data_IF_252651514332
#
_entry.id   IF_252651514332
#
_cell.length_a   1.000
_cell.length_b   1.000
_cell.length_c   1.000
_cell.angle_alpha   90.00
_cell.angle_beta   90.00
_cell.angle_gamma   90.00
#
_symmetry.space_group_name_H-M   'P 1'
#
loop_
_entity.id
_entity.type
_entity.pdbx_description
1 polymer ?
#
# COMPACT_ATOMS: atom_id res chain seq x y z
N UNK A 1 7.11 -10.97 -28.00
CA UNK A 1 7.07 -11.50 -27.03
C UNK A 1 5.93 -11.17 -25.61
N UNK A 2 5.10 -12.10 -25.59
CA UNK A 2 4.53 -11.87 -24.45
C UNK A 2 5.15 -12.07 -23.23
N UNK A 3 5.88 -11.62 -22.31
CA UNK A 3 6.60 -11.63 -21.05
C UNK A 3 5.40 -12.20 -20.52
N UNK A 4 5.05 -13.55 -19.92
CA UNK A 4 3.92 -14.03 -19.07
C UNK A 4 5.01 -13.70 -17.86
N UNK A 5 4.19 -12.74 -17.04
CA UNK A 5 4.61 -12.39 -15.95
C UNK A 5 4.60 -13.77 -14.81
N UNK A 6 4.90 -13.44 -13.76
CA UNK A 6 5.23 -14.73 -12.89
C UNK A 6 3.88 -14.71 -11.98
N UNK A 7 3.52 -15.92 -11.78
CA UNK A 7 2.12 -16.04 -11.26
C UNK A 7 1.95 -15.31 -9.89
N UNK A 8 2.98 -15.28 -8.98
CA UNK A 8 2.82 -14.78 -7.93
C UNK A 8 2.74 -13.24 -7.83
N UNK A 9 3.72 -12.71 -8.87
CA UNK A 9 3.13 -11.12 -9.37
C UNK A 9 2.17 -10.66 -9.69
N UNK A 10 0.97 -11.41 -10.71
CA UNK A 10 -0.24 -11.33 -11.52
C UNK A 10 -0.87 -11.60 -9.96
N UNK A 11 -0.77 -12.34 -9.04
CA UNK A 11 -1.68 -12.43 -8.14
C UNK A 11 -1.40 -11.13 -6.52
N UNK A 12 -0.76 -11.24 -6.35
CA UNK A 12 -0.29 -10.44 -5.52
C UNK A 12 -0.63 -9.01 -5.73
N UNK A 13 0.27 -8.29 -6.99
CA UNK A 13 -0.26 -7.41 -7.13
C UNK A 13 -1.56 -6.77 -6.78
N UNK A 14 -2.45 -7.39 -7.83
CA UNK A 14 -3.61 -7.27 -7.87
C UNK A 14 -4.65 -7.30 -6.72
N UNK A 15 -4.45 -8.44 -5.67
CA UNK A 15 -4.46 -8.92 -4.59
C UNK A 15 -4.32 -7.50 -3.03
N UNK A 16 -3.23 -6.93 -3.42
CA UNK A 16 -2.61 -5.45 -3.06
C UNK A 16 -3.44 -4.42 -3.31
N UNK A 17 -3.10 -4.02 -4.17
CA UNK A 17 -3.93 -3.22 -4.99
C UNK A 17 -5.60 -3.09 -5.00
N UNK A 18 -6.35 -4.11 -4.74
CA UNK A 18 -7.72 -4.48 -4.61
C UNK A 18 -7.91 -3.96 -3.16
N UNK A 19 -6.93 -4.07 -1.95
CA UNK A 19 -6.73 -3.89 -0.65
C UNK A 19 -6.79 -2.19 -0.53
N UNK A 20 -5.82 -1.71 -1.40
CA UNK A 20 -5.80 -0.57 -1.41
C UNK A 20 -7.22 0.30 -1.71
N UNK A 21 -7.74 -0.11 -2.72
CA UNK A 21 -9.21 0.70 -3.51
C UNK A 21 -10.04 0.03 -2.40
N UNK A 22 -10.33 -0.98 -1.70
CA UNK A 22 -11.59 -1.05 -0.30
C UNK A 22 -10.58 0.45 0.69
N UNK A 23 -9.24 0.58 1.40
CA UNK A 23 -9.20 0.83 1.91
C UNK A 23 -9.43 2.87 1.48
N UNK A 24 -9.37 2.85 -0.02
CA UNK A 24 -9.66 4.16 -0.56
C UNK A 24 -11.28 4.12 -0.16
N UNK A 25 -11.53 3.31 -0.65
CA UNK A 25 -13.25 3.73 -0.07
C UNK A 25 -14.03 3.75 1.04
N UNK A 26 -12.81 3.05 1.84
CA UNK A 26 -13.30 3.05 3.47
C UNK A 26 -13.30 4.28 4.10
N UNK A 27 -11.99 5.03 3.58
CA UNK A 27 -11.47 6.53 3.73
C UNK A 27 -12.47 7.79 3.56
N UNK A 28 -13.15 7.08 2.14
CA UNK A 28 -14.24 8.49 1.83
C UNK A 28 -15.34 7.77 2.51
N UNK A 29 -15.87 6.90 2.61
CA UNK A 29 -17.17 6.51 3.09
C UNK A 29 -17.34 6.89 4.68
N UNK A 30 -16.59 6.25 5.23
CA UNK A 30 -16.17 5.89 6.93
C UNK A 30 -15.07 6.62 7.89
N UNK A 31 -15.05 7.70 6.76
CA UNK A 31 -14.10 9.06 7.72
C UNK A 31 -14.18 9.63 9.30
N UNK A 32 -15.75 9.45 9.36
CA UNK A 32 -15.97 10.15 10.49
C UNK A 32 -16.38 9.11 11.57
N UNK A 33 -16.66 7.35 11.17
CA UNK A 33 -16.24 6.79 12.15
C UNK A 33 -14.74 6.13 12.29
N UNK A 34 -14.07 6.34 11.43
CA UNK A 34 -12.19 6.42 11.66
C UNK A 34 -11.97 7.28 12.58
N UNK A 35 -12.51 8.70 12.53
CA UNK A 35 -11.98 9.51 13.64
C UNK A 35 -12.77 9.06 14.71
N UNK A 36 -14.28 9.06 15.09
CA UNK A 36 -14.66 8.55 16.10
C UNK A 36 -13.53 7.35 16.95
N UNK A 37 -13.01 6.29 16.42
CA UNK A 37 -12.15 5.64 17.06
C UNK A 37 -10.81 5.72 16.91
N UNK A 38 -10.49 6.70 16.43
CA UNK A 38 -9.12 7.32 16.45
C UNK A 38 -8.71 9.02 16.48
N UNK A 39 -9.22 9.69 17.74
CA UNK A 39 -9.87 10.99 18.22
C UNK A 39 -8.73 11.77 17.38
N UNK A 40 -7.31 11.42 17.12
CA UNK A 40 -6.93 12.34 16.59
C UNK A 40 -6.06 12.64 15.37
N UNK A 41 -6.86 11.84 14.96
CA UNK A 41 -7.25 12.32 12.94
C UNK A 41 -8.63 13.38 12.84
N UNK A 42 -7.63 14.39 12.67
CA UNK A 42 -8.85 15.62 12.09
C UNK A 42 -8.90 15.94 10.83
N UNK A 43 -9.53 16.41 10.32
CA UNK A 43 -9.99 16.76 8.85
C UNK A 43 -8.66 17.13 8.24
N UNK A 44 -8.07 18.22 8.62
CA UNK A 44 -6.83 18.39 8.18
C UNK A 44 -5.65 16.98 7.65
N UNK A 45 -5.54 15.96 7.74
CA UNK A 45 -5.09 14.90 8.29
C UNK A 45 -5.35 13.93 7.01
N UNK A 46 -6.63 14.45 6.34
CA UNK A 46 -7.50 13.30 5.31
C UNK A 46 -6.24 13.34 4.43
N UNK A 47 -6.36 14.71 3.66
CA UNK A 47 -5.53 14.72 2.30
C UNK A 47 -4.28 14.14 2.70
N UNK A 48 -3.35 13.73 3.57
CA UNK A 48 -2.05 12.90 3.72
C UNK A 48 -2.61 11.44 3.78
N UNK A 49 -3.94 11.18 4.37
CA UNK A 49 -4.60 9.96 4.81
C UNK A 49 -4.97 9.30 2.99
N UNK A 50 -5.19 10.04 2.22
CA UNK A 50 -5.54 9.77 0.97
C UNK A 50 -4.07 9.69 -0.23
N UNK A 51 -3.20 10.80 0.49
CA UNK A 51 -2.27 10.47 -0.67
C UNK A 51 -1.25 9.12 0.24
N UNK A 52 -1.10 9.05 0.84
CA UNK A 52 -0.41 7.72 1.18
C UNK A 52 -1.26 6.42 0.66
N UNK A 53 -2.37 6.06 0.58
CA UNK A 53 -3.22 5.43 -0.44
C UNK A 53 -2.87 5.34 -1.59
N UNK A 54 -2.76 6.62 -2.34
CA UNK A 54 -2.53 6.77 -3.73
C UNK A 54 -1.46 6.40 -4.04
N UNK A 55 -0.15 7.12 -3.26
CA UNK A 55 0.95 6.72 -3.56
C UNK A 55 1.39 5.29 -3.19
N UNK A 56 0.81 4.60 -2.75
CA UNK A 56 1.31 2.74 -2.37
C UNK A 56 0.95 2.51 -3.64
N UNK A 57 -0.97 2.95 -4.25
CA UNK A 57 -1.14 2.48 -5.65
C UNK A 57 -0.38 2.81 -6.88
N UNK A 58 0.08 3.84 -6.74
CA UNK A 58 1.32 4.24 -8.03
C UNK A 58 2.35 3.57 -7.61
N UNK A 59 2.96 3.27 -6.63
CA UNK A 59 4.00 2.32 -6.58
C UNK A 59 4.06 0.94 -6.83
N UNK A 60 2.84 0.24 -6.52
CA UNK A 60 2.22 -0.90 -7.44
C UNK A 60 1.98 -1.12 -8.61
N UNK A 61 1.57 0.12 -9.23
CA UNK A 61 1.30 -0.39 -10.81
C UNK A 61 2.67 0.19 -11.77
N UNK A 62 3.36 1.49 -10.97
CA UNK A 62 4.59 1.11 -11.25
C UNK A 62 5.59 0.03 -11.29
N UNK A 63 5.29 -0.93 -10.15
CA UNK A 63 6.27 -2.42 -10.11
C UNK A 63 5.36 -3.15 -11.36
N UNK A 64 4.04 -3.09 -11.82
CA UNK A 64 3.54 -3.65 -12.46
C UNK A 64 3.95 -3.94 -13.84
N UNK A 65 4.39 -2.75 -14.28
CA UNK A 65 5.01 -2.19 -15.57
C UNK A 65 6.28 -2.29 -15.63
N UNK A 66 7.03 -2.96 -14.38
CA UNK A 66 8.72 -3.13 -14.46
C UNK A 66 9.52 -2.06 -14.26
N UNK A 67 8.59 -0.54 -14.03
CA UNK A 67 9.23 0.77 -13.67
C UNK A 67 10.59 0.19 -12.53
N UNK A 68 12.05 0.71 -12.27
CA UNK A 68 12.81 0.68 -11.39
C UNK A 68 12.20 1.44 -10.07
N UNK A 69 11.83 2.81 -10.16
CA UNK A 69 11.29 3.40 -9.01
C UNK A 69 10.33 3.01 -8.39
N UNK A 70 9.28 2.27 -8.72
CA UNK A 70 7.94 1.49 -8.35
C UNK A 70 8.46 0.50 -6.86
N UNK A 71 9.09 -0.10 -6.52
CA UNK A 71 9.36 -0.59 -5.28
C UNK A 71 9.72 0.35 -4.10
N UNK A 72 10.94 1.48 -4.65
CA UNK A 72 11.11 2.40 -3.97
C UNK A 72 9.39 3.06 -2.97
N UNK A 73 9.08 3.73 -4.29
CA UNK A 73 7.27 4.03 -3.85
C UNK A 73 6.77 3.34 -3.31
N UNK A 74 7.11 2.04 -3.39
CA UNK A 74 5.77 1.09 -2.35
C UNK A 74 6.55 0.89 -1.23
N UNK A 75 7.43 0.96 -0.85
CA UNK A 75 8.63 0.76 0.18
C UNK A 75 8.43 1.73 0.92
N UNK A 76 8.70 2.93 0.38
CA UNK A 76 8.36 4.62 0.93
C UNK A 76 7.00 4.56 1.63
N UNK A 77 5.51 4.32 0.67
CA UNK A 77 4.76 4.67 1.05
C UNK A 77 4.39 3.55 2.26
N UNK A 78 4.80 2.35 2.33
CA UNK A 78 4.44 1.82 3.25
C UNK A 78 4.55 2.24 4.64
N UNK A 79 6.26 2.29 4.40
CA UNK A 79 7.03 2.68 5.62
C UNK A 79 6.56 4.17 6.39
N UNK A 80 6.31 4.70 5.38
CA UNK A 80 5.33 6.27 5.71
C UNK A 80 3.76 5.86 6.46
N UNK A 81 3.14 4.78 6.22
CA UNK A 81 2.07 4.42 6.48
C UNK A 81 2.12 4.10 7.94
N UNK A 82 3.61 3.22 8.26
CA UNK A 82 3.32 2.44 9.57
C UNK A 82 3.54 3.56 10.62
N UNK A 83 4.79 4.89 10.34
CA UNK A 83 4.78 5.64 10.76
C UNK A 83 3.42 6.38 10.91
N UNK A 84 2.65 7.03 9.60
CA UNK A 84 1.02 7.33 10.31
C UNK A 84 0.39 6.58 11.24
N UNK A 85 0.69 5.33 11.14
CA UNK A 85 -0.68 4.66 12.20
C UNK A 85 0.28 4.33 13.31
N UNK A 86 1.58 4.32 13.62
CA UNK A 86 2.24 4.81 14.94
C UNK A 86 1.77 5.44 15.73
N UNK A 87 1.69 6.79 14.91
CA UNK A 87 2.01 8.17 15.47
C UNK A 87 0.02 8.49 15.63
N UNK A 88 -0.61 8.17 14.76
CA UNK A 88 -2.49 8.03 15.28
C UNK A 88 -2.90 6.79 16.43
N UNK A 89 -1.99 5.56 16.72
CA UNK A 89 -2.69 4.48 17.47
C UNK A 89 -3.18 3.73 16.75
N UNK A 90 -3.52 3.38 15.38
CA UNK A 90 -3.85 2.71 14.37
C UNK A 90 -3.15 1.31 14.50
N UNK A 91 -3.49 0.66 15.33
CA UNK A 91 -2.32 -0.18 15.77
C UNK A 91 -2.79 -1.63 14.74
N UNK A 92 -4.33 -1.70 14.33
CA UNK A 92 -4.95 -2.98 13.42
C UNK A 92 -4.48 -3.08 12.17
N UNK A 93 -4.83 -1.29 11.84
CA UNK A 93 -3.90 -1.15 10.55
C UNK A 93 -2.24 -0.96 10.27
N UNK A 94 -1.65 -1.11 11.28
CA UNK A 94 0.00 -1.56 10.98
C UNK A 94 0.54 -3.20 10.81
N UNK A 95 -0.92 -4.35 11.48
CA UNK A 95 -0.33 -5.14 11.28
C UNK A 95 -0.57 -5.71 9.89
N UNK A 96 -1.73 -4.96 9.27
CA UNK A 96 -1.84 -5.32 7.72
C UNK A 96 -1.13 -5.00 6.72
N UNK A 97 -0.41 -3.60 7.19
CA UNK A 97 0.82 -2.56 6.31
C UNK A 97 1.83 -3.18 6.75
N UNK A 98 1.74 -3.89 7.81
CA UNK A 98 3.37 -5.16 7.95
C UNK A 98 3.36 -6.54 6.70
N UNK A 99 2.05 -6.46 7.57
CA UNK A 99 2.15 -8.54 6.36
C UNK A 99 1.76 -7.98 4.99
N UNK A 100 1.10 -7.07 4.09
CA UNK A 100 1.43 -6.34 2.85
C UNK A 100 2.83 -6.42 2.67
N UNK A 101 3.72 -5.29 3.03
CA UNK A 101 5.25 -5.18 2.88
C UNK A 101 5.86 -6.43 2.71
N UNK A 102 6.02 -7.36 3.75
CA UNK A 102 6.59 -8.42 3.76
C UNK A 102 6.00 -9.17 2.54
N UNK A 103 5.26 -9.69 2.64
CA UNK A 103 4.22 -9.90 1.35
C UNK A 103 5.06 -9.50 -0.10
N UNK A 104 5.05 -8.39 -0.31
CA UNK A 104 5.69 -7.46 -1.31
C UNK A 104 6.95 -8.03 -2.03
N UNK A 105 8.12 -7.95 -0.25
CA UNK A 105 9.49 -8.20 -0.43
C UNK A 105 9.54 -9.87 -0.69
N UNK A 106 9.13 -10.75 -0.05
CA UNK A 106 8.97 -12.15 -0.44
C UNK A 106 8.52 -12.60 -1.35
N UNK A 107 7.62 -12.22 -2.35
CA UNK A 107 7.03 -12.98 -3.32
C UNK A 107 7.32 -11.64 -4.87
N UNK A 108 7.38 -10.37 -4.97
CA UNK A 108 7.23 -9.63 -5.54
C UNK A 108 8.65 -9.25 -6.21
N UNK A 109 9.93 -8.89 -5.27
CA UNK A 109 11.12 -8.61 -5.12
C UNK A 109 11.71 -9.64 -5.56
N UNK A 110 12.04 -10.63 -5.47
CA UNK A 110 12.90 -11.88 -5.88
C UNK A 110 12.46 -12.29 -7.00
N UNK A 111 11.20 -12.29 -7.51
CA UNK A 111 10.93 -12.41 -9.16
C UNK A 111 11.47 -11.43 -10.30
N UNK A 112 11.27 -10.51 -9.43
CA UNK A 112 11.87 -9.06 -10.27
C UNK A 112 13.46 -8.92 -10.22
N UNK A 113 14.18 -9.67 -9.47
CA UNK A 113 15.65 -9.63 -9.77
C UNK A 113 15.80 -10.44 -10.37
N UNK A 114 15.34 -11.49 -10.52
CA UNK A 114 15.82 -12.69 -11.67
C UNK A 114 15.39 -12.35 -13.10
N UNK A 115 14.44 -10.97 -13.44
CA UNK A 115 14.00 -10.63 -14.78
C UNK A 115 14.55 -9.63 -15.03
N UNK A 116 16.07 -9.39 -14.10
CA UNK A 116 16.70 -8.11 -14.92
C UNK A 116 18.07 -8.67 -15.36
#
# INVERSE_FOLDING_TARGET
>A
METKRPTGVLIIIPALLAAHVFGAIALLTRWREIQTNHPRLTDDVFPLAAFLIFFSMTGLIATWYWKRWGPVCVTAAYVLVLLFDAYFGIYHHMYVATGAIMLYWTVVWPIRKQLR
#
